data_IF_059198356106
#
_entry.id   IF_059198356106
#
_cell.length_a   1.000
_cell.length_b   1.000
_cell.length_c   1.000
_cell.angle_alpha   90.00
_cell.angle_beta   90.00
_cell.angle_gamma   90.00
#
_symmetry.space_group_name_H-M   'P 1'
#
loop_
_entity.id
_entity.type
_entity.pdbx_description
1 polymer ?
#
# COMPACT_ATOMS: atom_id res chain seq x y z
N UNK A 1 -6.15 -14.05 -5.14
CA UNK A 1 -6.36 -13.94 -3.60
C UNK A 1 -5.77 -14.70 -2.93
N UNK A 2 -4.87 -14.23 -1.47
CA UNK A 2 -4.22 -14.51 -0.38
C UNK A 2 -5.23 -15.43 0.27
N UNK A 3 -4.83 -16.53 0.62
CA UNK A 3 -5.73 -17.99 0.87
C UNK A 3 -5.23 -17.95 2.35
N UNK A 4 -3.76 -18.17 2.64
CA UNK A 4 -3.24 -17.99 4.19
C UNK A 4 -3.56 -17.39 4.84
N UNK A 5 -3.14 -17.66 6.28
CA UNK A 5 -2.90 -16.29 7.15
C UNK A 5 -1.78 -15.96 7.37
N UNK A 6 -0.93 -16.35 6.66
CA UNK A 6 0.93 -16.21 6.34
C UNK A 6 0.73 -15.20 5.05
N UNK A 7 0.06 -15.22 4.10
CA UNK A 7 0.10 -14.58 2.79
C UNK A 7 -0.15 -13.12 3.63
N UNK A 8 1.15 -12.46 2.69
CA UNK A 8 1.63 -11.16 2.30
C UNK A 8 1.67 -10.57 0.98
N UNK A 9 0.80 -9.56 1.13
CA UNK A 9 0.62 -8.26 -0.30
C UNK A 9 1.89 -7.38 0.03
N UNK A 10 2.69 -6.70 -0.82
CA UNK A 10 3.02 -5.83 -0.95
C UNK A 10 3.88 -5.11 -2.08
N UNK A 11 3.08 -3.65 -1.97
CA UNK A 11 3.23 -2.79 -2.95
C UNK A 11 4.22 -2.33 -2.92
N UNK A 12 5.55 -1.72 -3.65
CA UNK A 12 6.39 -0.66 -3.58
C UNK A 12 6.74 -0.22 -4.57
N UNK A 13 6.46 1.74 -4.79
CA UNK A 13 6.46 2.21 -5.65
C UNK A 13 8.12 3.43 -5.47
N UNK A 14 8.25 3.21 -6.55
CA UNK A 14 10.02 4.14 -6.25
C UNK A 14 10.13 5.16 -7.57
N UNK A 15 9.99 6.22 -6.82
CA UNK A 15 10.24 7.09 -8.69
C UNK A 15 10.83 8.29 -8.05
N UNK A 16 11.62 8.67 -9.28
CA UNK A 16 12.24 10.24 -8.94
C UNK A 16 11.53 12.02 -8.42
N UNK A 17 10.50 11.81 -8.02
CA UNK A 17 9.49 12.41 -7.84
C UNK A 17 9.74 12.76 -6.25
N UNK A 18 9.60 13.68 -5.67
CA UNK A 18 10.00 14.53 -3.82
C UNK A 18 9.73 13.41 -2.81
N UNK A 19 8.36 12.82 -2.85
CA UNK A 19 7.98 11.46 -2.18
C UNK A 19 9.20 10.32 -2.06
N UNK A 20 9.81 10.08 -3.78
CA UNK A 20 10.99 9.18 -3.68
C UNK A 20 10.22 7.46 -3.84
N UNK A 21 9.77 7.64 -2.31
CA UNK A 21 8.99 6.36 -2.47
C UNK A 21 7.97 5.97 -1.68
N UNK A 22 7.14 4.74 -1.99
CA UNK A 22 6.01 4.35 -1.24
C UNK A 22 5.95 2.91 -1.17
N UNK A 23 5.36 2.67 0.08
CA UNK A 23 5.24 1.31 0.42
C UNK A 23 4.34 0.68 1.29
N UNK A 24 3.71 0.30 0.65
CA UNK A 24 2.05 -0.57 1.45
C UNK A 24 2.40 -2.46 1.53
N UNK A 25 2.12 -2.78 2.75
CA UNK A 25 1.58 -4.04 2.68
C UNK A 25 0.73 -4.29 3.58
N UNK A 26 -0.35 -5.30 3.12
CA UNK A 26 -1.24 -5.86 3.62
C UNK A 26 -1.44 -7.56 3.53
N UNK A 27 -1.97 -7.70 4.72
CA UNK A 27 -2.28 -9.55 4.86
C UNK A 27 -3.79 -10.13 4.47
N UNK A 28 -3.70 -11.20 4.69
CA UNK A 28 -5.26 -12.19 4.25
C UNK A 28 -6.55 -11.21 4.92
N UNK A 29 -6.27 -10.58 6.15
CA UNK A 29 -6.78 -10.36 7.04
C UNK A 29 -7.59 -9.12 6.96
N UNK A 30 -7.11 -8.48 5.75
CA UNK A 30 -6.93 -6.87 5.45
C UNK A 30 -6.80 -5.99 6.50
N UNK A 31 -5.69 -6.21 6.86
CA UNK A 31 -4.47 -5.97 7.71
C UNK A 31 -3.50 -4.86 7.05
N UNK A 32 -3.45 -3.62 6.85
CA UNK A 32 -2.90 -2.93 6.18
C UNK A 32 -2.16 -1.53 6.90
N UNK A 33 -0.90 -1.71 6.43
CA UNK A 33 0.05 -0.71 6.79
C UNK A 33 1.39 -0.35 5.79
N UNK A 34 1.25 1.23 5.80
CA UNK A 34 2.03 1.76 4.76
C UNK A 34 2.87 2.79 5.23
N UNK A 35 4.28 3.57 4.45
CA UNK A 35 4.40 4.60 4.77
C UNK A 35 5.39 5.27 3.32
N UNK A 36 5.73 6.42 3.33
CA UNK A 36 6.44 7.36 2.02
C UNK A 36 7.74 7.59 2.80
N UNK A 37 9.03 7.48 1.97
CA UNK A 37 9.84 7.91 2.11
C UNK A 37 10.43 9.42 2.99
N UNK A 38 9.35 9.97 2.00
CA UNK A 38 9.58 11.30 2.70
C UNK A 38 7.44 12.32 2.44
N UNK A 39 7.57 11.85 3.79
CA UNK A 39 6.13 12.42 4.28
C UNK A 39 5.93 14.04 4.27
N UNK A 40 6.55 15.21 4.02
CA UNK A 40 6.37 16.41 4.36
C UNK A 40 6.04 16.63 2.74
N UNK A 41 5.73 16.47 1.72
CA UNK A 41 5.85 16.92 0.33
C UNK A 41 4.77 17.17 0.38
N UNK A 42 5.20 18.34 -0.10
CA UNK A 42 3.28 19.46 -0.20
C UNK A 42 3.81 19.94 -1.88
N UNK A 43 2.95 19.82 -2.84
CA UNK A 43 2.84 20.58 -4.08
C UNK A 43 1.99 21.16 -4.68
N UNK A 44 1.86 22.39 -5.52
CA UNK A 44 0.59 23.40 -6.14
C UNK A 44 -0.43 21.80 -6.96
N UNK A 45 -1.81 22.33 -6.22
CA UNK A 45 -2.95 21.22 -6.96
C UNK A 45 -2.89 21.83 -8.45
N UNK A 46 -2.63 20.33 -9.06
CA UNK A 46 -3.16 20.34 -10.67
C UNK A 46 -4.21 19.82 -10.60
N UNK A 47 -4.32 20.90 -11.98
CA UNK A 47 -6.48 20.69 -12.28
C UNK A 47 -7.47 20.79 -10.78
N UNK A 48 -6.83 21.86 -10.21
CA UNK A 48 -7.61 21.21 -9.01
C UNK A 48 -8.17 19.87 -8.17
N UNK A 49 -6.93 19.24 -8.32
CA UNK A 49 -6.27 18.29 -7.41
C UNK A 49 -5.39 18.08 -6.83
N UNK A 50 -5.28 17.20 -6.01
CA UNK A 50 -3.57 16.54 -5.47
C UNK A 50 -2.85 16.34 -6.44
N UNK A 51 -1.64 16.62 -6.99
CA UNK A 51 -0.53 16.66 -7.53
C UNK A 51 0.01 15.57 -7.48
N UNK A 52 -0.38 13.67 -7.44
CA UNK A 52 0.17 12.87 -7.12
C UNK A 52 1.19 12.61 -8.01
N UNK A 53 0.91 12.71 -9.19
CA UNK A 53 2.17 11.92 -10.36
C UNK A 53 3.05 12.74 -9.81
N UNK A 54 2.94 14.20 -9.71
CA UNK A 54 4.34 14.93 -9.60
C UNK A 54 5.02 14.94 -8.42
N UNK A 55 4.76 14.14 -7.34
CA UNK A 55 4.84 13.91 -5.90
C UNK A 55 5.65 12.94 -6.36
N UNK A 56 4.84 11.63 -7.14
CA UNK A 56 5.76 10.06 -7.05
C UNK A 56 6.78 9.92 -8.26
N UNK A 57 6.46 10.94 -9.50
CA UNK A 57 7.38 11.03 -10.37
C UNK A 57 7.52 9.72 -11.25
N UNK A 58 8.81 9.49 -12.22
CA UNK A 58 8.77 8.38 -13.29
C UNK A 58 9.45 7.49 -12.36
N UNK A 59 9.19 6.26 -12.56
CA UNK A 59 9.67 5.28 -11.80
C UNK A 59 8.79 4.23 -12.10
N UNK A 60 8.65 2.66 -10.91
CA UNK A 60 8.26 1.52 -11.29
C UNK A 60 7.32 1.27 -10.08
N UNK A 61 6.50 0.54 -10.28
CA UNK A 61 5.75 -0.32 -8.87
C UNK A 61 5.96 -1.47 -9.39
N UNK A 62 6.18 -2.38 -7.88
CA UNK A 62 6.72 -3.57 -7.80
C UNK A 62 5.36 -3.95 -6.23
N UNK A 63 5.50 -5.15 -7.04
CA UNK A 63 4.36 -6.05 -6.63
C UNK A 63 4.99 -7.22 -6.24
N UNK A 64 4.92 -7.66 -4.51
CA UNK A 64 5.75 -8.51 -4.27
C UNK A 64 4.54 -9.46 -3.59
N UNK A 65 4.35 -10.72 -3.87
CA UNK A 65 3.24 -11.75 -3.14
C UNK A 65 3.97 -12.66 -2.62
N UNK A 66 4.05 -12.66 -1.00
CA UNK A 66 4.67 -13.30 -0.03
C UNK A 66 3.54 -14.74 -0.05
N UNK A 67 3.69 -15.91 0.16
CA UNK A 67 2.68 -17.33 -0.13
C UNK A 67 3.28 -18.30 1.20
N UNK A 68 4.04 -17.97 1.82
CA UNK A 68 4.96 -19.36 2.51
C UNK A 68 6.19 -20.32 1.37
N UNK A 69 6.10 -19.61 0.18
CA UNK A 69 6.78 -20.36 -0.95
C UNK A 69 8.38 -20.32 -0.39
N UNK A 70 9.27 -20.92 -1.58
CA UNK A 70 10.96 -20.61 -0.92
C UNK A 70 11.48 -19.25 -1.16
N UNK A 71 10.94 -18.51 -2.65
CA UNK A 71 11.00 -17.44 -3.01
C UNK A 71 9.36 -16.37 -2.84
N UNK A 72 9.60 -15.53 -2.39
CA UNK A 72 8.00 -14.34 -3.12
C UNK A 72 7.75 -14.28 -4.57
N UNK A 73 6.60 -14.21 -4.65
CA UNK A 73 6.43 -13.84 -6.56
C UNK A 73 6.52 -12.13 -6.62
N UNK A 74 7.45 -11.89 -7.48
CA UNK A 74 7.47 -10.33 -7.55
C UNK A 74 7.26 -10.20 -9.17
N UNK A 75 6.13 -9.48 -9.30
CA UNK A 75 5.79 -8.74 -10.64
C UNK A 75 6.24 -7.11 -10.85
N UNK A 76 6.49 -6.59 -11.80
CA UNK A 76 7.21 -5.54 -12.07
C UNK A 76 6.36 -4.84 -13.14
N UNK A 77 5.82 -3.62 -13.05
CA UNK A 77 6.00 -2.79 -14.06
C UNK A 77 6.80 -0.99 -14.06
N UNK A 78 6.39 -0.33 -15.26
CA UNK A 78 6.94 0.85 -15.07
C UNK A 78 6.12 2.00 -14.60
N UNK A 79 5.74 2.95 -14.28
CA UNK A 79 4.24 3.95 -13.75
C UNK A 79 4.53 4.09 -15.36
N UNK A 80 2.90 4.15 -15.68
CA UNK A 80 2.62 4.93 -16.39
C UNK A 80 2.17 6.41 -16.65
N UNK A 81 1.55 6.60 -15.55
CA UNK A 81 1.01 7.94 -15.35
C UNK A 81 1.01 8.54 -14.13
N UNK A 82 1.55 7.27 -12.94
CA UNK A 82 2.26 7.96 -11.67
C UNK A 82 1.14 8.09 -10.53
N UNK A 83 -0.09 8.06 -11.07
CA UNK A 83 -1.50 8.13 -10.52
C UNK A 83 -1.88 7.25 -9.41
N UNK A 84 -1.27 5.85 -9.73
CA UNK A 84 -1.68 4.59 -8.83
C UNK A 84 -2.41 3.58 -9.15
N UNK A 85 -3.71 4.25 -9.61
CA UNK A 85 -4.90 3.41 -9.71
C UNK A 85 -4.69 3.44 -11.46
N UNK A 86 -4.20 4.08 -12.06
CA UNK A 86 -4.11 3.61 -13.44
C UNK A 86 -2.78 2.62 -13.40
N UNK A 87 -1.82 2.76 -12.75
CA UNK A 87 -0.36 1.89 -12.69
C UNK A 87 -0.98 0.71 -12.49
N UNK A 88 -1.76 0.58 -11.68
CA UNK A 88 -2.61 -0.84 -10.46
C UNK A 88 -3.13 -1.63 -11.98
N UNK A 89 -4.10 -0.44 -12.96
CA UNK A 89 -4.79 -0.93 -13.91
C UNK A 89 -3.58 -1.58 -14.74
N UNK A 90 -2.43 -0.81 -14.85
CA UNK A 90 -1.73 -1.32 -16.14
C UNK A 90 -1.11 -2.46 -15.93
N UNK A 91 -0.44 -2.70 -14.29
CA UNK A 91 0.67 -4.24 -13.52
C UNK A 91 -0.85 -5.58 -13.81
N UNK A 92 -2.86 -4.66 -13.89
CA UNK A 92 -3.02 -6.29 -13.92
C UNK A 92 -3.03 -6.76 -15.22
N UNK A 93 -2.99 -5.59 -15.89
CA UNK A 93 -3.60 -6.04 -17.51
C UNK A 93 -2.32 -6.60 -18.32
N UNK A 94 -0.73 -6.49 -17.83
CA UNK A 94 0.43 -6.62 -18.60
C UNK A 94 1.08 -8.01 -17.82
N UNK A 95 0.94 -7.72 -15.99
CA UNK A 95 1.92 -8.40 -15.45
C UNK A 95 1.47 -9.56 -15.20
N UNK A 96 -0.06 -9.28 -14.75
CA UNK A 96 -1.11 -10.25 -14.30
C UNK A 96 -1.75 -10.94 -15.53
N UNK A 97 -2.35 -10.44 -17.05
CA UNK A 97 -3.04 -10.64 -17.85
C UNK A 97 -4.24 -10.74 -17.59
N UNK A 98 -5.02 -9.96 -16.68
CA UNK A 98 -5.95 -10.02 -16.34
C UNK A 98 -6.53 -8.69 -16.53
N UNK A 99 -7.81 -8.49 -17.50
CA UNK A 99 -7.91 -6.72 -17.65
C UNK A 99 -8.60 -6.59 -16.46
N UNK A 100 -8.01 -5.14 -16.30
CA UNK A 100 -8.54 -4.98 -14.77
C UNK A 100 -9.06 -3.49 -14.84
N UNK A 101 -10.22 -2.45 -13.96
CA UNK A 101 -10.02 -1.14 -13.86
C UNK A 101 -10.36 -1.35 -12.44
N UNK A 102 -9.27 -0.45 -12.22
CA UNK A 102 -9.04 0.81 -10.87
C UNK A 102 -9.41 1.53 -10.39
N UNK A 103 -10.53 2.04 -9.57
CA UNK A 103 -10.50 3.48 -9.31
C UNK A 103 -10.03 3.54 -8.10
N UNK A 104 -9.40 4.88 -7.62
CA UNK A 104 -8.78 5.02 -5.99
C UNK A 104 -9.13 6.67 -5.80
N UNK A 105 -9.58 6.55 -5.10
CA UNK A 105 -9.80 8.08 -4.53
C UNK A 105 -9.53 8.49 -2.78
N UNK A 106 -8.69 9.81 -2.41
CA UNK A 106 -8.80 10.25 -1.45
C UNK A 106 -8.78 11.60 -1.57
N UNK A 107 -10.02 11.92 -0.70
CA UNK A 107 -10.70 13.52 -0.20
C UNK A 107 -10.18 13.84 1.02
N UNK A 108 -9.27 15.19 1.06
CA UNK A 108 -8.47 15.55 2.39
C UNK A 108 -9.47 17.05 2.64
N UNK A 109 -9.74 16.76 3.72
CA UNK A 109 -9.95 18.41 4.27
C UNK A 109 -8.97 19.62 4.61
N UNK A 110 -8.78 20.33 4.76
CA UNK A 110 -8.22 21.59 4.77
C UNK A 110 -7.10 22.00 6.34
N UNK A 111 -7.17 20.88 7.24
CA UNK A 111 -6.49 20.60 8.34
C UNK A 111 -5.36 19.52 7.88
N UNK A 112 -5.40 18.87 6.86
CA UNK A 112 -4.55 17.70 6.77
C UNK A 112 -5.15 16.42 7.08
N UNK A 113 -6.53 16.37 7.52
CA UNK A 113 -6.90 15.03 7.70
C UNK A 113 -7.53 14.46 6.94
N UNK A 114 -7.93 13.10 6.20
CA UNK A 114 -8.74 12.77 5.37
C UNK A 114 -10.16 12.95 5.66
N UNK A 115 -10.96 12.87 4.86
CA UNK A 115 -12.12 13.38 4.73
C UNK A 115 -12.98 11.65 4.58
N UNK A 116 -12.31 11.27 3.36
CA UNK A 116 -13.12 10.24 3.36
C UNK A 116 -12.34 9.54 1.96
N UNK A 117 -11.98 7.71 2.01
CA UNK A 117 -11.08 7.31 0.83
C UNK A 117 -11.73 6.26 0.61
N UNK A 118 -11.07 5.56 -0.64
CA UNK A 118 -11.82 4.04 -0.51
C UNK A 118 -11.63 4.13 -2.58
N UNK A 119 -12.24 3.45 -3.49
CA UNK A 119 -12.07 2.47 -4.47
C UNK A 119 -11.78 1.33 -4.48
N UNK A 120 -12.21 0.98 -5.60
CA UNK A 120 -12.85 -0.49 -6.50
C UNK A 120 -11.80 -1.13 -7.18
N UNK A 121 -11.96 -2.53 -7.37
CA UNK A 121 -10.86 -3.55 -8.25
C UNK A 121 -12.08 -3.94 -9.23
N UNK A 122 -11.97 -3.99 -10.64
CA UNK A 122 -12.83 -4.59 -11.30
C UNK A 122 -12.20 -5.62 -12.29
N UNK A 123 -12.29 -6.89 -12.25
CA UNK A 123 -11.72 -7.45 -13.13
C UNK A 123 -12.26 -8.60 -14.07
N UNK A 124 -12.27 -9.09 -15.18
CA UNK A 124 -12.71 -9.54 -15.93
C UNK A 124 -12.34 -11.18 -15.97
N UNK A 125 -13.01 -11.50 -16.14
CA UNK A 125 -12.43 -13.33 -15.57
C UNK A 125 -12.43 -13.84 -17.25
N UNK A 126 -12.00 -15.00 -17.15
CA UNK A 126 -11.64 -15.85 -18.84
C UNK A 126 -13.22 -16.26 -18.96
N UNK A 127 -13.65 -16.23 -20.23
CA UNK A 127 -14.73 -16.25 -21.17
C UNK A 127 -15.69 -15.28 -20.46
N UNK A 128 -15.70 -14.39 -20.24
CA UNK A 128 -16.41 -13.02 -20.19
C UNK A 128 -17.10 -12.87 -21.38
N UNK A 129 -18.28 -12.88 -21.52
CA UNK A 129 -19.32 -11.97 -22.43
C UNK A 129 -18.85 -10.62 -22.96
N UNK A 130 -18.92 -10.54 -24.31
CA UNK A 130 -18.21 -9.53 -25.19
C UNK A 130 -19.48 -8.40 -24.77
N UNK A 131 -20.99 -8.87 -24.71
CA UNK A 131 -21.74 -7.77 -23.95
C UNK A 131 -21.68 -7.55 -22.58
N UNK A 132 -21.04 -8.37 -21.96
CA UNK A 132 -20.77 -8.23 -20.29
C UNK A 132 -19.80 -6.91 -20.29
N UNK A 133 -18.39 -7.69 -20.97
CA UNK A 133 -17.59 -6.21 -20.80
C UNK A 133 -18.01 -4.77 -21.38
N UNK A 134 -18.69 -4.92 -22.85
CA UNK A 134 -19.13 -3.69 -23.38
C UNK A 134 -19.88 -2.59 -22.29
N UNK A 135 -20.92 -3.23 -21.28
CA UNK A 135 -21.68 -2.75 -20.79
C UNK A 135 -20.97 -2.44 -19.52
N UNK A 136 -19.97 -2.86 -18.69
CA UNK A 136 -19.15 -2.59 -17.50
C UNK A 136 -18.25 -1.62 -18.38
N UNK A 137 -17.50 -1.32 -19.66
CA UNK A 137 -16.73 -0.65 -20.08
C UNK A 137 -17.76 1.10 -19.69
N UNK A 138 -19.12 0.73 -20.28
CA UNK A 138 -20.12 2.16 -20.46
C UNK A 138 -20.49 2.58 -18.71
N UNK A 139 -20.65 1.76 -17.80
CA UNK A 139 -20.65 1.82 -16.54
C UNK A 139 -19.66 2.68 -15.95
N UNK A 140 -18.69 1.82 -16.28
CA UNK A 140 -17.06 2.58 -15.60
C UNK A 140 -17.13 4.14 -16.60
N UNK A 141 -17.32 4.57 -17.67
CA UNK A 141 -17.20 6.12 -17.96
C UNK A 141 -18.53 6.98 -17.56
N UNK A 142 -19.45 6.55 -16.55
CA UNK A 142 -20.52 7.24 -16.24
C UNK A 142 -19.53 7.79 -14.70
N UNK A 143 -19.00 6.69 -13.76
CA UNK A 143 -18.53 7.42 -12.84
C UNK A 143 -17.35 8.24 -12.94
N UNK A 144 -17.16 9.85 -12.49
CA UNK A 144 -17.18 10.49 -12.99
C UNK A 144 -15.66 10.56 -11.84
N UNK A 145 -16.01 10.28 -10.32
CA UNK A 145 -15.07 10.37 -9.41
C UNK A 145 -15.22 9.38 -8.06
N UNK A 146 -14.76 8.91 -7.87
CA UNK A 146 -14.94 7.46 -6.40
C UNK A 146 -15.21 8.29 -5.66
N UNK A 147 -14.33 9.90 -5.34
CA UNK A 147 -14.33 10.51 -3.99
C UNK A 147 -15.84 11.56 -3.87
N UNK A 148 -16.30 11.99 -4.81
CA UNK A 148 -17.52 12.27 -4.94
C UNK A 148 -18.43 11.47 -4.28
N UNK A 149 -18.32 10.22 -5.20
CA UNK A 149 -19.49 9.64 -4.56
C UNK A 149 -19.20 8.88 -2.66
N UNK A 150 -18.30 9.10 -2.69
CA UNK A 150 -18.05 8.47 -1.23
C UNK A 150 -18.23 9.96 -0.45
N UNK A 151 -18.10 10.59 -1.14
CA UNK A 151 -18.72 12.30 0.02
C UNK A 151 -19.87 12.38 0.09
N UNK A 152 -20.61 11.80 -0.92
CA UNK A 152 -21.76 12.17 -0.73
C UNK A 152 -22.79 10.53 0.28
N UNK A 153 -21.79 9.85 0.30
CA UNK A 153 -22.09 8.72 1.44
C UNK A 153 -22.37 7.37 1.05
N UNK A 154 -21.84 7.22 -0.36
CA UNK A 154 -21.81 5.79 -1.16
C UNK A 154 -21.42 4.95 -0.05
N UNK A 155 -21.67 3.94 0.21
CA UNK A 155 -21.01 2.66 0.37
C UNK A 155 -20.51 1.87 -0.37
N UNK A 156 -19.17 0.93 -0.11
CA UNK A 156 -18.73 0.30 -0.93
C UNK A 156 -19.16 -0.52 -1.84
N UNK A 157 -20.55 -0.88 -1.31
CA UNK A 157 -21.61 -2.09 -1.86
C UNK A 157 -22.22 -1.15 -2.84
N UNK A 158 -22.53 0.22 -2.67
CA UNK A 158 -23.33 1.19 -3.35
C UNK A 158 -22.71 1.59 -4.36
N UNK A 159 -21.51 1.96 -4.57
CA UNK A 159 -20.65 1.74 -5.84
C UNK A 159 -20.30 0.81 -6.54
N UNK A 160 -20.65 -0.54 -6.11
CA UNK A 160 -20.91 -1.80 -6.81
C UNK A 160 -21.87 -2.33 -7.21
N UNK A 161 -23.08 -1.62 -6.79
CA UNK A 161 -24.32 -1.49 -7.28
C UNK A 161 -24.52 -0.59 -8.43
N UNK A 162 -23.93 0.66 -8.48
CA UNK A 162 -23.78 1.49 -9.43
C UNK A 162 -23.01 0.84 -11.11
N UNK A 163 -21.86 0.15 -10.67
CA UNK A 163 -21.12 -0.17 -11.43
C UNK A 163 -21.43 -1.25 -11.76
N UNK A 164 -22.00 -2.22 -11.65
CA UNK A 164 -22.19 -3.73 -11.91
C UNK A 164 -23.70 -4.21 -12.00
N UNK A 165 -24.56 -3.63 -11.17
CA UNK A 165 -26.11 -3.65 -10.55
C UNK A 165 -26.74 -4.65 -11.79
N UNK A 166 -26.41 -3.91 -13.30
CA UNK A 166 -27.25 -4.77 -14.16
C UNK A 166 -26.97 -5.48 -14.71
N UNK A 167 -25.47 -6.14 -14.21
CA UNK A 167 -24.83 -7.39 -14.48
C UNK A 167 -24.97 -8.72 -14.15
N UNK A 168 -25.42 -8.30 -12.52
CA UNK A 168 -25.85 -9.47 -12.22
C UNK A 168 -24.74 -9.32 -10.72
N UNK A 169 -25.28 -8.85 -9.43
CA UNK A 169 -24.29 -8.33 -8.57
C UNK A 169 -24.76 -9.17 -7.28
N UNK A 170 -23.47 -10.03 -7.00
CA UNK A 170 -23.58 -11.07 -5.54
C UNK A 170 -22.36 -10.34 -4.88
N UNK A 171 -23.10 -10.26 -3.55
CA UNK A 171 -21.91 -9.76 -2.60
C UNK A 171 -21.34 -11.86 -1.57
N UNK A 172 -20.04 -11.94 -1.94
CA UNK A 172 -19.82 -13.05 -1.31
C UNK A 172 -19.01 -13.02 0.26
N UNK A 173 -18.52 -11.88 0.61
CA UNK A 173 -17.71 -11.82 1.89
C UNK A 173 -17.68 -9.96 1.74
N UNK A 174 -17.22 -9.75 3.15
CA UNK A 174 -17.55 -8.63 3.78
C UNK A 174 -15.92 -8.42 5.08
N UNK A 175 -14.84 -7.73 5.03
CA UNK A 175 -13.82 -7.81 5.55
C UNK A 175 -13.73 -6.50 6.14
N UNK A 176 -13.64 -6.17 7.90
CA UNK A 176 -13.09 -4.96 8.18
C UNK A 176 -11.63 -4.23 7.45
N UNK A 177 -11.07 -3.39 7.09
CA UNK A 177 -9.72 -3.03 7.30
C UNK A 177 -9.63 -1.65 7.71
N UNK A 178 -7.93 -2.22 8.01
CA UNK A 178 -7.73 -1.30 9.41
C UNK A 178 -6.53 -1.26 9.23
N UNK A 179 -5.78 0.05 9.92
CA UNK A 179 -3.88 0.71 9.64
C UNK A 179 -3.66 -0.83 11.14
N UNK A 180 -2.57 -1.65 10.85
CA UNK A 180 -2.28 -2.63 11.87
C UNK A 180 -0.58 -3.00 11.43
N UNK A 181 0.09 -2.47 12.69
CA UNK A 181 1.55 -2.40 12.60
C UNK A 181 1.99 -3.52 13.34
N UNK A 182 1.99 -4.43 12.67
CA UNK A 182 3.06 -6.03 13.80
C UNK A 182 4.25 -5.04 14.13
N UNK A 183 4.57 -4.26 14.82
CA UNK A 183 5.62 -3.79 15.00
C UNK A 183 6.22 -4.20 16.61
N UNK A 184 7.20 -4.46 17.15
CA UNK A 184 7.44 -4.83 18.90
C UNK A 184 8.74 -4.75 18.96
N UNK A 185 9.03 -4.08 20.86
CA UNK A 185 10.25 -4.24 20.63
C UNK A 185 11.05 -5.19 20.74
N UNK A 186 11.28 -6.76 20.50
CA UNK A 186 11.78 -7.35 19.87
C UNK A 186 12.29 -7.81 18.59
N UNK A 187 10.79 -7.30 17.80
CA UNK A 187 10.91 -7.32 16.39
C UNK A 187 11.53 -6.26 15.98
N UNK A 188 11.92 -4.94 16.48
CA UNK A 188 12.99 -3.91 16.11
C UNK A 188 14.40 -4.24 16.31
N UNK A 189 14.47 -5.03 17.97
CA UNK A 189 15.72 -5.45 18.44
C UNK A 189 16.41 -6.57 17.01
N UNK A 190 15.34 -7.21 16.25
CA UNK A 190 16.36 -7.97 15.49
C UNK A 190 16.89 -6.85 14.71
N UNK A 191 16.25 -6.22 14.17
CA UNK A 191 17.07 -5.19 12.86
C UNK A 191 17.63 -4.06 13.60
N UNK A 192 17.57 -4.16 14.78
CA UNK A 192 19.14 -3.81 15.41
C UNK A 192 20.42 -4.27 15.50
N UNK A 193 20.33 -5.79 15.86
CA UNK A 193 20.92 -6.74 15.65
C UNK A 193 21.77 -6.87 14.13
N UNK A 194 20.78 -6.23 13.30
CA UNK A 194 21.31 -6.53 11.88
C UNK A 194 22.30 -5.36 11.38
N UNK A 195 22.06 -4.29 12.01
CA UNK A 195 23.23 -3.12 11.80
C UNK A 195 25.03 -3.58 11.54
N UNK A 196 25.10 -4.22 12.15
CA UNK A 196 26.35 -4.69 12.85
C UNK A 196 26.59 -4.76 13.60
N UNK A 197 27.77 -5.46 13.94
CA UNK A 197 28.41 -5.63 15.71
C UNK A 197 29.26 -4.30 16.15
N UNK A 198 30.00 -3.67 15.01
CA UNK A 198 30.94 -2.35 15.18
C UNK A 198 30.24 -1.13 15.88
N UNK A 199 29.37 -0.84 15.01
CA UNK A 199 28.25 0.04 15.09
C UNK A 199 27.71 0.11 16.26
N UNK A 200 27.13 -1.25 16.45
CA UNK A 200 26.53 -1.29 17.96
C UNK A 200 27.23 -1.11 19.48
N UNK A 201 28.66 -1.42 18.84
CA UNK A 201 29.54 -1.09 20.30
C UNK A 201 30.11 0.39 20.28
N UNK A 202 30.32 0.96 18.86
CA UNK A 202 30.54 2.44 18.80
C UNK A 202 29.35 3.53 19.74
N UNK A 203 28.16 2.91 19.72
CA UNK A 203 27.01 3.21 20.17
C UNK A 203 26.67 3.03 22.09
N UNK A 204 27.53 1.86 22.15
CA UNK A 204 27.92 1.03 23.63
C UNK A 204 28.93 2.20 23.88
N UNK A 205 29.68 2.55 23.31
CA UNK A 205 31.34 3.52 23.89
C UNK A 205 30.81 4.63 24.41
N UNK A 206 30.32 5.33 22.75
CA UNK A 206 29.72 6.71 23.15
C UNK A 206 28.61 6.62 24.67
N UNK A 207 28.23 5.98 24.81
CA UNK A 207 27.48 5.79 26.36
C UNK A 207 26.12 6.56 26.24
N UNK A 208 25.26 6.55 25.02
CA UNK A 208 24.27 7.18 24.83
C UNK A 208 23.26 6.04 24.20
N UNK A 209 21.73 5.90 25.30
CA UNK A 209 20.66 5.39 24.96
C UNK A 209 20.37 5.73 23.45
N UNK A 210 19.66 4.97 22.58
CA UNK A 210 19.08 4.66 20.85
C UNK A 210 17.89 4.73 20.74
N UNK A 211 17.76 5.46 19.91
CA UNK A 211 15.91 5.59 19.97
C UNK A 211 15.23 5.03 18.17
N UNK A 212 15.17 4.04 17.96
CA UNK A 212 14.43 3.75 16.33
C UNK A 212 13.07 3.60 16.53
N UNK A 213 12.84 4.07 15.31
CA UNK A 213 11.33 4.22 14.82
C UNK A 213 10.68 3.30 13.53
N UNK A 214 9.90 2.83 13.97
CA UNK A 214 9.12 1.64 13.17
C UNK A 214 8.90 2.73 11.51
N UNK A 215 9.38 2.57 10.64
CA UNK A 215 8.84 2.98 9.86
C UNK A 215 7.27 3.11 9.45
N UNK A 216 6.84 1.81 9.49
CA UNK A 216 5.07 2.03 9.22
C UNK A 216 4.66 2.50 10.17
N UNK A 217 4.65 2.53 11.94
CA UNK A 217 4.06 3.17 12.59
C UNK A 217 4.46 3.90 13.29
N UNK A 218 5.42 4.77 12.92
CA UNK A 218 6.33 5.98 13.73
C UNK A 218 6.23 5.55 15.42
N UNK A 219 6.05 4.16 15.86
CA UNK A 219 6.75 3.95 16.99
C UNK A 219 7.65 4.40 17.51
N UNK A 220 8.03 4.75 18.37
CA UNK A 220 9.58 4.84 19.25
C UNK A 220 9.72 4.02 19.95
N UNK A 221 10.79 3.23 19.84
CA UNK A 221 11.80 2.29 20.44
C UNK A 221 13.07 2.53 21.34
N UNK A 222 12.81 2.51 22.75
CA UNK A 222 13.90 3.23 23.31
C UNK A 222 14.97 1.83 24.02
N UNK A 223 16.14 1.88 23.52
CA UNK A 223 16.77 1.07 23.40
C UNK A 223 18.15 1.23 24.47
N UNK A 224 18.22 1.07 25.87
CA UNK A 224 19.53 0.96 27.13
C UNK A 224 20.52 0.67 26.42
N UNK A 225 22.13 1.22 26.94
CA UNK A 225 23.45 0.90 26.89
C UNK A 225 23.08 -0.62 27.03
N UNK A 226 22.65 -1.06 28.47
CA UNK A 226 22.18 -2.30 28.90
C UNK A 226 21.51 -3.20 27.72
N UNK A 227 20.52 -2.72 26.92
CA UNK A 227 20.06 -3.48 25.64
C UNK A 227 20.82 -3.98 24.72
N UNK A 228 21.81 -2.58 24.34
CA UNK A 228 22.57 -3.00 22.89
C UNK A 228 23.88 -4.13 23.44
N UNK A 229 24.29 -3.96 25.20
CA UNK A 229 25.31 -5.44 25.14
C UNK A 229 24.25 -6.29 25.20
N UNK A 230 23.56 -6.34 25.41
CA UNK A 230 22.52 -8.23 25.49
C UNK A 230 22.42 -8.07 24.31
N UNK A 231 21.97 -6.86 23.49
CA UNK A 231 22.04 -7.55 21.23
C UNK A 231 23.18 -7.99 21.03
N UNK A 232 24.56 -7.36 21.19
CA UNK A 232 25.70 -7.59 21.05
C UNK A 232 26.26 -9.45 21.25
N UNK A 233 25.65 -9.26 22.59
CA UNK A 233 25.90 -11.30 23.28
C UNK A 233 25.19 -12.58 22.28
N UNK A 234 24.02 -11.77 21.95
CA UNK A 234 22.69 -12.81 21.15
C UNK A 234 23.40 -13.33 19.77
N UNK A 235 23.59 -11.80 19.60
CA UNK A 235 24.30 -12.04 17.91
C UNK A 235 25.89 -12.82 17.74
N UNK A 236 26.52 -13.45 19.25
CA UNK A 236 27.54 -14.24 18.98
C UNK A 236 27.07 -16.21 18.54
N UNK A 237 26.12 -16.27 19.10
CA UNK A 237 25.79 -17.75 18.37
C UNK A 237 25.13 -17.34 16.97
#
# INVERSE_FOLDING_TARGET
MMKNDTDMLTLKIRGDGPLRGITVTADSKADVKGYVDVPDVMLPPKDGKLDVSGAVGIGMLLVVKDMGLKEPYCGQTILVTSEIAEDLTYYFANSEQVPSSVGLGVLMEKDNTVKTAGGFIIQMMPFAQEETISQIEENLKSITSVTELLDQGYTAEDLLQELLGNVGLEFTDRMPTQFCCNCSKERVEHAVAGIGRKDIQDMIDEGEDIEVKCHFCNSAYRYTVEDLKRIIKRSKK
#
